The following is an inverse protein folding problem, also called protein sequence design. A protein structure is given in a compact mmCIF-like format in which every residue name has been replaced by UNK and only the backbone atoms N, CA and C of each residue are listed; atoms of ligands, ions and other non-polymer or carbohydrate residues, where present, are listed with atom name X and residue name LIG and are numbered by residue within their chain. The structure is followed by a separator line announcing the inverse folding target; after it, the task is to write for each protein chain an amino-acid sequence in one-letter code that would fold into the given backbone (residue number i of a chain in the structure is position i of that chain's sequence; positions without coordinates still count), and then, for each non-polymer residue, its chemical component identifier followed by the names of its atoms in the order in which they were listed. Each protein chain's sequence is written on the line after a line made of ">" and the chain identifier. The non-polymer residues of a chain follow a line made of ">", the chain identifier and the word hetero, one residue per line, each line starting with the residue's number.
data_IF_322200149914
#
_entry.id   IF_322200149914
#
_cell.length_a   1.000
_cell.length_b   1.000
_cell.length_c   1.000
_cell.angle_alpha   90.00
_cell.angle_beta   90.00
_cell.angle_gamma   90.00
#
_symmetry.space_group_name_H-M   'P 1'
#
loop_
_entity.id
_entity.type
_entity.pdbx_description
1 polymer ?
#
# COMPACT_ATOMS: atom_id res chain seq x y z
N UNK A 1 -2.12 -5.79 7.98
CA UNK A 1 -2.51 -5.78 7.59
C UNK A 1 -2.52 -7.80 6.93
N UNK A 2 -3.13 -8.52 6.80
CA UNK A 2 -3.69 -9.44 6.92
C UNK A 2 -3.27 -10.27 5.42
N UNK A 3 -1.94 -10.83 5.45
CA UNK A 3 -1.23 -11.46 4.60
C UNK A 3 -2.39 -11.66 3.40
N UNK A 4 -4.08 -12.77 4.18
CA UNK A 4 -4.59 -12.95 3.16
C UNK A 4 -5.29 -12.39 2.27
N UNK A 5 -5.38 -10.78 2.67
CA UNK A 5 -6.18 -9.39 1.76
C UNK A 5 -5.83 -9.51 1.01
N UNK A 6 -4.12 -8.84 0.55
CA UNK A 6 -3.04 -8.62 0.56
C UNK A 6 -3.28 -10.03 -1.05
N UNK A 7 -3.16 -11.01 -1.00
CA UNK A 7 -2.23 -11.73 -1.60
C UNK A 7 -3.79 -12.22 -2.50
N UNK A 8 -5.07 -12.06 -2.00
CA UNK A 8 -6.23 -11.81 -2.98
C UNK A 8 -6.24 -11.08 -3.98
N UNK A 9 -6.17 -9.66 -3.43
CA UNK A 9 -5.85 -8.85 -3.98
C UNK A 9 -5.18 -8.74 -5.27
N UNK A 10 -3.98 -8.87 -5.12
CA UNK A 10 -2.97 -9.45 -5.61
C UNK A 10 -2.97 -10.09 -7.31
N UNK A 11 -3.72 -11.78 -6.57
CA UNK A 11 -4.22 -12.50 -7.73
C UNK A 11 -4.98 -12.44 -8.63
N UNK A 12 -6.34 -11.25 -8.18
CA UNK A 12 -7.31 -10.89 -8.92
C UNK A 12 -6.24 -9.91 -10.24
N UNK A 13 -5.21 -8.97 -9.33
CA UNK A 13 -4.53 -7.65 -10.41
C UNK A 13 -3.70 -8.86 -11.25
N UNK A 14 -3.37 -10.04 -10.92
CA UNK A 14 -2.25 -11.04 -11.49
C UNK A 14 -2.57 -11.62 -12.41
N UNK A 15 -4.28 -12.27 -12.55
CA UNK A 15 -5.43 -12.69 -13.49
C UNK A 15 -5.62 -11.63 -14.63
N UNK A 16 -5.78 -10.33 -14.15
CA UNK A 16 -6.15 -9.73 -15.36
C UNK A 16 -5.00 -9.08 -15.90
N UNK A 17 -4.04 -9.09 -15.64
CA UNK A 17 -2.81 -8.65 -16.27
C UNK A 17 -2.29 -9.37 -16.96
N UNK A 18 -2.21 -10.90 -16.52
CA UNK A 18 -1.87 -11.99 -17.16
C UNK A 18 -3.08 -12.10 -18.55
N UNK A 19 -4.05 -12.28 -18.20
CA UNK A 19 -5.38 -12.07 -19.37
C UNK A 19 -4.92 -11.12 -20.65
N UNK A 20 -4.60 -9.84 -20.04
CA UNK A 20 -4.30 -8.85 -20.90
C UNK A 20 -3.26 -8.99 -22.23
N UNK A 21 -1.99 -9.56 -21.23
CA UNK A 21 -0.94 -9.45 -21.95
C UNK A 21 -0.68 -10.92 -23.02
N UNK A 22 -1.63 -11.77 -22.27
CA UNK A 22 -1.94 -13.25 -23.47
C UNK A 22 -2.46 -13.03 -24.51
N UNK A 23 -3.75 -11.91 -24.70
CA UNK A 23 -4.76 -11.61 -25.24
C UNK A 23 -6.13 -12.96 -24.70
N UNK A 24 -6.01 -13.34 -23.58
CA UNK A 24 -6.95 -14.09 -22.92
C UNK A 24 -7.76 -13.88 -22.22
N UNK A 25 -9.44 -14.33 -22.05
CA UNK A 25 -9.90 -13.85 -20.94
C UNK A 25 -9.78 -13.75 -19.90
N UNK A 26 -9.52 -12.60 -18.72
CA UNK A 26 -9.16 -13.01 -17.35
C UNK A 26 -10.30 -13.65 -16.91
N UNK A 27 -10.14 -14.92 -16.15
CA UNK A 27 -10.89 -15.24 -15.83
C UNK A 27 -10.56 -16.30 -14.21
N UNK A 28 -11.42 -15.81 -13.09
CA UNK A 28 -10.73 -16.51 -11.55
C UNK A 28 -12.07 -16.87 -11.36
N UNK A 29 -11.83 -18.75 -10.91
CA UNK A 29 -12.54 -19.40 -10.65
C UNK A 29 -13.49 -19.89 -11.23
N UNK A 30 -13.29 -19.81 -12.39
CA UNK A 30 -14.33 -20.54 -13.60
C UNK A 30 -15.47 -18.55 -13.72
N UNK A 31 -15.25 -17.57 -13.18
CA UNK A 31 -15.56 -16.22 -13.66
C UNK A 31 -14.88 -14.91 -14.33
N UNK A 32 -15.72 -14.63 -15.31
CA UNK A 32 -14.44 -13.43 -15.79
C UNK A 32 -14.13 -12.22 -14.83
N UNK A 33 -13.26 -12.18 -14.68
CA UNK A 33 -12.69 -10.87 -14.03
C UNK A 33 -12.71 -9.09 -14.91
N UNK A 34 -13.92 -8.50 -14.51
CA UNK A 34 -14.19 -7.33 -15.20
C UNK A 34 -13.76 -5.77 -14.63
N UNK A 35 -13.93 -4.80 -15.11
CA UNK A 35 -13.54 -3.45 -14.79
C UNK A 35 -13.49 -3.01 -13.62
N UNK A 36 -14.87 -3.51 -13.10
CA UNK A 36 -15.70 -3.38 -11.87
C UNK A 36 -14.69 -3.73 -10.50
N UNK A 37 -14.70 -5.29 -10.33
CA UNK A 37 -13.52 -5.75 -10.01
C UNK A 37 -11.99 -5.37 -9.76
N UNK A 38 -11.52 -4.94 -11.09
CA UNK A 38 -10.35 -4.28 -11.24
C UNK A 38 -9.95 -3.08 -10.33
N UNK A 39 -11.22 -1.84 -10.46
CA UNK A 39 -11.40 -0.76 -9.99
C UNK A 39 -11.37 -1.02 -8.09
N UNK A 40 -12.21 -1.98 -7.85
CA UNK A 40 -11.47 -2.12 -6.66
C UNK A 40 -10.51 -2.83 -5.98
N UNK A 41 -10.08 -3.81 -6.92
CA UNK A 41 -8.81 -4.23 -6.40
C UNK A 41 -7.68 -3.00 -6.16
N UNK A 42 -7.35 -2.17 -7.84
CA UNK A 42 -6.50 -1.22 -7.59
C UNK A 42 -6.70 -0.24 -6.62
N UNK A 43 -7.49 0.73 -6.47
CA UNK A 43 -8.12 1.27 -5.34
C UNK A 43 -7.50 0.85 -3.55
N UNK A 44 -7.88 -0.72 -3.71
CA UNK A 44 -7.30 -1.64 -2.19
C UNK A 44 -5.96 -1.54 -2.39
N UNK A 45 -5.28 -1.88 -3.41
CA UNK A 45 -3.90 -1.84 -3.55
C UNK A 45 -3.14 -0.66 -3.20
N UNK A 46 -3.36 0.60 -3.60
CA UNK A 46 -3.13 1.85 -3.41
C UNK A 46 -3.72 2.49 -2.48
N UNK A 47 -4.89 2.09 -1.71
CA UNK A 47 -5.17 2.81 -0.32
C UNK A 47 -3.97 2.34 0.44
N UNK A 48 -2.86 1.59 0.74
CA UNK A 48 -2.37 1.64 1.85
C UNK A 48 -1.03 2.50 0.98
N UNK A 49 -0.46 2.70 0.79
CA UNK A 49 0.86 3.83 0.27
C UNK A 49 -0.03 5.19 0.10
N UNK A 50 -1.07 5.34 -0.27
CA UNK A 50 -1.55 6.34 -0.06
C UNK A 50 -2.10 7.17 1.58
N UNK A 51 -2.71 6.48 1.91
CA UNK A 51 -2.82 6.59 3.39
C UNK A 51 -1.26 7.05 4.43
N UNK A 52 0.02 6.53 4.23
CA UNK A 52 1.15 6.41 4.80
C UNK A 52 1.63 7.50 4.20
N UNK A 53 1.49 8.36 2.71
CA UNK A 53 2.31 9.12 2.48
C UNK A 53 1.12 10.63 3.00
N UNK A 54 -0.10 10.51 2.74
CA UNK A 54 -0.81 11.42 3.29
C UNK A 54 -0.35 11.89 4.65
N UNK A 55 -0.82 11.11 5.64
CA UNK A 55 -0.26 11.52 6.65
C UNK A 55 1.10 12.38 7.15
N UNK A 56 1.91 10.72 6.76
CA UNK A 56 3.40 11.12 6.63
C UNK A 56 3.61 12.59 6.13
N UNK A 57 3.21 13.35 4.82
CA UNK A 57 2.79 14.77 4.57
C UNK A 57 2.22 15.44 5.97
N UNK A 58 1.14 15.71 6.38
CA UNK A 58 0.32 16.54 7.49
C UNK A 58 1.37 16.42 8.40
N UNK A 59 2.34 15.25 9.55
CA UNK A 59 2.80 15.04 10.10
C UNK A 59 4.00 16.46 9.97
N UNK A 60 4.96 15.32 8.95
CA UNK A 60 5.65 16.79 8.65
C UNK A 60 5.37 18.46 8.08
N UNK A 61 3.83 18.36 7.59
CA UNK A 61 3.47 20.47 7.59
C UNK A 61 3.25 20.35 8.75
N UNK A 62 2.80 20.10 10.00
CA UNK A 62 2.85 20.58 11.22
C UNK A 62 3.55 20.58 11.71
N UNK A 63 4.88 19.43 11.76
CA UNK A 63 6.06 19.67 12.17
C UNK A 63 6.90 21.14 11.95
N UNK A 64 7.05 21.31 10.61
CA UNK A 64 7.76 22.41 10.23
C UNK A 64 6.99 23.93 10.80
N UNK A 65 5.58 24.04 10.41
CA UNK A 65 4.94 25.29 10.35
C UNK A 65 4.56 25.22 12.16
N UNK A 66 3.99 24.87 12.65
CA UNK A 66 3.19 24.85 13.73
C UNK A 66 4.25 24.13 15.33
N UNK A 67 5.61 24.80 15.35
CA UNK A 67 6.93 24.41 16.31
C UNK A 67 6.00 24.01 18.04
N UNK A 68 5.38 25.70 18.03
CA UNK A 68 5.00 25.40 19.36
C UNK A 68 3.37 24.11 19.73
N UNK A 69 3.21 24.07 19.12
CA UNK A 69 2.15 22.73 19.22
C UNK A 69 3.02 21.68 19.35
N UNK A 70 4.31 21.19 18.60
CA UNK A 70 4.91 19.90 18.67
C UNK A 70 5.30 19.89 19.88
N UNK A 71 5.96 21.23 20.24
CA UNK A 71 6.73 21.34 22.07
C UNK A 71 5.75 21.12 22.77
N UNK A 72 4.65 21.74 22.98
CA UNK A 72 2.96 21.71 23.94
C UNK A 72 3.09 20.30 24.06
N UNK A 73 3.40 19.26 23.30
CA UNK A 73 2.90 17.64 23.16
C UNK A 73 4.32 17.22 23.95
N UNK A 74 5.27 17.56 24.36
CA UNK A 74 6.51 17.07 24.51
C UNK A 74 7.77 16.89 23.43
N UNK A 75 7.51 17.54 22.22
CA UNK A 75 8.53 16.94 21.21
C UNK A 75 8.06 15.82 20.20
N UNK A 76 8.43 15.55 18.99
CA UNK A 76 7.92 14.02 18.40
C UNK A 76 9.22 13.48 18.20
N UNK A 77 10.33 14.50 17.19
CA UNK A 77 11.24 13.30 16.83
C UNK A 77 12.47 13.21 17.87
N UNK A 78 13.23 12.45 17.87
CA UNK A 78 14.21 12.43 18.42
C UNK A 78 15.49 12.72 17.53
N UNK A 79 15.18 12.46 16.15
CA UNK A 79 16.40 12.74 15.14
C UNK A 79 16.02 14.32 14.75
N UNK A 80 16.48 15.26 14.06
CA UNK A 80 16.09 16.22 13.41
C UNK A 80 16.52 16.02 11.86
N UNK A 81 16.02 16.75 11.20
CA UNK A 81 16.62 16.80 9.76
C UNK A 81 15.49 15.66 8.65
N UNK A 82 16.28 15.13 7.88
CA UNK A 82 15.95 13.63 6.93
C UNK A 82 16.15 12.59 8.32
N UNK A 83 16.37 12.50 8.79
CA UNK A 83 15.93 11.16 10.01
C UNK A 83 14.68 11.25 10.12
N UNK A 84 14.46 12.67 10.74
CA UNK A 84 13.15 12.55 11.58
C UNK A 84 11.92 12.19 10.40
N UNK A 85 11.97 12.52 9.18
CA UNK A 85 11.05 12.13 8.26
C UNK A 85 10.58 10.51 8.06
N UNK A 86 12.06 10.26 8.22
CA UNK A 86 12.11 8.32 8.18
C UNK A 86 11.45 8.00 9.53
N UNK A 87 11.35 8.88 10.39
CA UNK A 87 10.33 7.88 12.06
C UNK A 87 9.32 8.26 12.01
N UNK A 88 8.93 9.14 10.97
CA UNK A 88 7.40 9.64 10.80
C UNK A 88 6.88 8.23 9.64
N UNK A 89 7.57 8.35 9.18
CA UNK A 89 7.16 7.82 7.42
C UNK A 89 6.96 6.17 8.42
N UNK A 90 8.00 5.57 9.31
CA UNK A 90 8.13 4.28 9.53
C UNK A 90 6.80 4.06 10.62
N UNK A 91 6.38 5.46 11.73
CA UNK A 91 5.34 4.87 12.27
C UNK A 91 3.88 4.91 11.66
N UNK A 92 3.65 5.67 10.71
CA UNK A 92 2.48 5.30 9.64
C UNK A 92 2.17 3.94 9.16
N UNK A 93 3.93 4.08 8.60
CA UNK A 93 3.67 2.46 7.77
C UNK A 93 3.48 1.38 8.66
N UNK A 94 3.52 1.41 9.93
CA UNK A 94 3.85 0.42 10.71
C UNK A 94 2.56 0.71 11.00
N UNK A 95 1.39 1.44 11.57
CA UNK A 95 0.25 1.83 12.14
C UNK A 95 -0.83 1.02 10.78
N UNK A 96 -0.34 1.49 9.55
CA UNK A 96 -0.95 1.13 8.08
C UNK A 96 -1.10 -0.63 8.23
N UNK A 97 0.68 -1.02 8.46
CA UNK A 97 0.55 -2.49 8.25
C UNK A 97 -0.06 -2.75 9.80
N UNK A 98 -0.59 -2.79 10.51
CA UNK A 98 -1.16 -3.12 11.52
C UNK A 98 -0.02 -3.58 12.83
N UNK A 99 1.13 -3.48 12.72
CA UNK A 99 2.37 -4.21 13.59
C UNK A 99 2.35 -3.52 15.03
N UNK A 100 2.40 -2.01 14.93
CA UNK A 100 2.42 -1.69 16.16
C UNK A 100 3.66 -1.18 16.99
N UNK A 101 4.54 -1.36 15.96
CA UNK A 101 5.70 -1.10 16.47
C UNK A 101 5.87 0.85 16.17
N UNK A 102 6.92 0.99 16.78
CA UNK A 102 7.33 2.62 16.49
C UNK A 102 8.59 2.51 16.30
N UNK A 103 9.16 3.87 16.02
CA UNK A 103 10.54 3.96 15.91
C UNK A 103 11.16 4.39 17.27
N UNK A 104 12.30 3.53 17.48
CA UNK A 104 12.63 4.28 18.98
C UNK A 104 13.14 5.51 19.09
N UNK A 105 12.42 6.39 20.14
CA UNK A 105 12.65 7.71 20.36
C UNK A 105 11.89 8.58 19.73
N UNK A 106 10.76 8.18 18.86
CA UNK A 106 9.32 9.18 18.33
C UNK A 106 8.55 9.20 19.36
N UNK A 107 8.25 10.19 20.19
CA UNK A 107 7.47 10.83 21.22
C UNK A 107 6.03 10.45 20.37
N UNK A 108 5.76 9.20 20.34
CA UNK A 108 4.25 8.81 19.44
C UNK A 108 3.29 8.75 20.58
N UNK A 109 3.31 8.94 22.41
CA UNK A 109 2.30 9.20 22.86
C UNK A 109 2.07 10.49 23.11
N UNK A 110 1.28 10.93 22.10
CA UNK A 110 0.72 12.33 22.39
C UNK A 110 -0.83 12.46 21.65
N UNK A 111 -1.30 13.22 22.24
CA UNK A 111 -2.67 13.56 21.04
C UNK A 111 -2.62 13.23 19.61
N UNK A 112 -1.53 13.84 19.04
CA UNK A 112 -1.98 13.97 17.51
C UNK A 112 -1.52 12.61 17.23
N UNK A 113 -0.37 11.72 17.83
CA UNK A 113 -0.24 10.63 17.04
C UNK A 113 -0.70 9.37 17.22
N UNK A 114 -1.37 9.25 18.54
CA UNK A 114 -2.55 8.50 18.92
C UNK A 114 -3.75 8.61 17.97
N UNK A 115 -4.58 9.85 17.33
CA UNK A 115 -5.22 9.88 16.93
C UNK A 115 -5.35 9.86 15.39
N UNK A 116 -3.59 10.26 15.02
CA UNK A 116 -3.76 9.84 13.57
C UNK A 116 -3.56 8.69 13.40
N UNK A 117 -3.02 7.90 14.12
CA UNK A 117 -2.64 6.83 13.97
C UNK A 117 -3.45 5.31 14.16
N UNK A 118 -4.85 6.06 15.04
CA UNK A 118 -5.68 5.39 15.32
C UNK A 118 -6.47 5.35 14.07
N UNK A 119 -6.47 6.45 12.97
CA UNK A 119 -7.38 6.62 12.07
C UNK A 119 -6.92 5.67 10.97
N UNK A 120 -5.60 6.05 10.44
CA UNK A 120 -4.63 5.20 9.58
C UNK A 120 -4.83 3.99 10.19
N UNK A 121 -4.55 3.01 10.89
CA UNK A 121 -5.10 1.51 11.39
C UNK A 121 -6.56 1.54 11.27
N UNK A 122 -7.32 2.26 11.18
CA UNK A 122 -8.22 1.80 11.04
C UNK A 122 -9.16 1.51 9.27
N UNK A 123 -8.47 2.91 8.73
CA UNK A 123 -8.87 2.86 7.05
C UNK A 123 -8.29 1.56 6.82
N UNK A 124 -6.61 1.80 7.09
CA UNK A 124 -5.80 0.53 6.58
C UNK A 124 -6.28 -1.17 6.80
N UNK A 125 -6.73 -1.23 7.88
CA UNK A 125 -7.51 -2.54 8.28
C UNK A 125 -9.01 -2.94 7.54
N UNK A 126 -10.20 -2.01 7.74
CA UNK A 126 -11.70 -2.09 7.24
C UNK A 126 -11.61 -2.17 6.25
N UNK A 127 -11.09 -0.68 4.99
CA UNK A 127 -11.58 -0.47 4.20
C UNK A 127 -10.52 -2.19 3.05
N UNK A 128 -9.43 -2.13 3.09
CA UNK A 128 -9.05 -3.20 2.01
C UNK A 128 -10.16 -4.64 2.57
N UNK A 129 -10.30 -5.23 3.55
CA UNK A 129 -11.36 -5.99 3.78
C UNK A 129 -12.53 -5.90 3.41
N UNK A 130 -13.00 -4.46 3.36
CA UNK A 130 -14.41 -4.65 2.65
C UNK A 130 -14.23 -4.44 1.33
N UNK A 131 -13.08 -3.98 0.59
CA UNK A 131 -13.18 -4.26 -1.03
C UNK A 131 -12.73 -5.73 -1.23
N UNK A 132 -12.59 -6.22 -0.68
CA UNK A 132 -12.44 -7.66 -0.83
C UNK A 132 -13.80 -8.24 -0.97
N UNK A 133 -14.20 -8.40 0.08
CA UNK A 133 -15.88 -8.89 0.04
C UNK A 133 -16.71 -8.07 -0.73
N UNK A 134 -16.25 -7.06 -1.26
CA UNK A 134 -17.13 -6.65 -2.07
C UNK A 134 -16.45 -7.17 -3.82
N UNK A 135 -15.94 -7.21 -4.28
CA UNK A 135 -14.84 -8.64 -5.27
C UNK A 135 -15.77 -9.48 -5.16
N UNK A 136 -15.48 -10.46 -3.81
CA UNK A 136 -16.03 -11.81 -4.05
C UNK A 136 -17.74 -11.78 -3.84
N UNK A 137 -18.48 -10.75 -3.83
CA UNK A 137 -19.85 -10.70 -3.72
C UNK A 137 -19.98 -10.27 -5.48
N UNK A 138 -19.51 -9.52 -6.22
CA UNK A 138 -19.77 -9.21 -7.63
C UNK A 138 -19.26 -10.26 -8.30
N UNK A 139 -18.20 -11.14 -7.89
CA UNK A 139 -17.53 -12.45 -8.69
C UNK A 139 -18.80 -13.31 -8.37
N UNK A 140 -19.33 -13.23 -7.07
CA UNK A 140 -20.69 -14.72 -6.51
C UNK A 140 -21.62 -14.50 -7.73
N UNK A 141 -22.25 -13.09 -7.98
CA UNK A 141 -23.07 -13.16 -9.10
C UNK A 141 -23.23 -13.03 -10.35
N UNK A 142 -21.55 -13.47 -10.62
CA UNK A 142 -21.38 -13.83 -12.21
C UNK A 142 -21.76 -15.25 -12.96
N UNK A 143 -22.18 -15.04 -13.65
CA UNK A 143 -22.56 -16.48 -14.02
C UNK A 143 -21.16 -17.66 -14.04
N UNK A 144 -21.43 -18.85 -13.84
CA UNK A 144 -20.21 -19.69 -14.56
C UNK A 144 -19.65 -20.08 -15.99
N UNK A 145 -18.45 -19.85 -16.50
CA UNK A 145 -18.07 -19.64 -18.01
C UNK A 145 -17.38 -20.98 -17.61
N UNK A 146 -17.40 -21.90 -18.78
CA UNK A 146 -16.95 -23.85 -19.03
C UNK A 146 -15.64 -23.32 -19.69
N UNK A 147 -14.33 -23.48 -19.37
CA UNK A 147 -13.48 -23.54 -19.75
C UNK A 147 -13.13 -23.77 -21.35
N UNK A 148 -12.43 -22.97 -22.02
CA UNK A 148 -12.00 -23.06 -22.90
C UNK A 148 -10.51 -22.83 -23.24
N UNK A 149 -10.27 -23.14 -24.82
CA UNK A 149 -9.27 -22.95 -25.50
C UNK A 149 -7.76 -21.59 -25.17
N UNK A 150 -9.26 -20.45 -25.00
CA UNK A 150 -8.75 -19.58 -24.23
C UNK A 150 -9.12 -18.69 -22.81
N UNK A 151 -9.05 -19.88 -22.03
CA UNK A 151 -8.99 -19.38 -20.33
C UNK A 151 -7.77 -19.48 -19.95
N UNK A 152 -7.22 -18.55 -18.83
CA UNK A 152 -5.90 -18.65 -18.42
C UNK A 152 -6.31 -19.69 -17.25
N UNK A 153 -5.61 -20.58 -16.90
CA UNK A 153 -5.45 -22.08 -15.98
C UNK A 153 -4.44 -21.74 -14.95
N UNK A 154 -5.11 -21.31 -13.81
CA UNK A 154 -4.37 -20.66 -12.38
C UNK A 154 -4.16 -22.05 -11.60
N UNK A 155 -4.10 -22.90 -12.42
CA UNK A 155 -3.22 -24.28 -11.29
C UNK A 155 -1.99 -25.02 -12.34
N UNK A 156 -1.43 -23.64 -13.02
CA UNK A 156 -0.28 -23.72 -13.88
C UNK A 156 1.32 -23.00 -13.23
N UNK A 157 2.02 -23.92 -13.56
CA UNK A 157 3.42 -23.42 -12.81
C UNK A 157 3.60 -21.34 -13.40
N UNK A 158 3.00 -21.66 -14.69
CA UNK A 158 3.08 -20.35 -15.48
C UNK A 158 2.31 -19.47 -14.58
N UNK A 159 1.37 -19.86 -13.80
CA UNK A 159 0.12 -19.15 -13.45
C UNK A 159 1.10 -18.34 -12.24
N UNK A 160 1.86 -19.47 -11.49
CA UNK A 160 2.19 -19.20 -10.26
C UNK A 160 3.55 -17.88 -10.45
N UNK A 161 4.45 -18.32 -11.25
CA UNK A 161 5.50 -17.44 -11.77
C UNK A 161 4.98 -16.16 -11.66
N UNK A 162 4.01 -16.04 -12.49
CA UNK A 162 3.25 -14.80 -13.30
C UNK A 162 2.67 -13.48 -11.70
N UNK A 163 2.10 -14.65 -10.99
CA UNK A 163 1.65 -14.11 -9.36
C UNK A 163 2.78 -13.87 -8.78
N UNK A 164 3.90 -14.52 -9.05
CA UNK A 164 4.94 -14.24 -8.43
C UNK A 164 5.53 -12.69 -8.79
N UNK A 165 5.52 -12.47 -9.92
CA UNK A 165 6.51 -11.96 -10.98
C UNK A 165 5.75 -10.19 -10.09
N UNK A 166 4.12 -10.62 -10.26
CA UNK A 166 3.25 -9.20 -10.02
C UNK A 166 3.35 -8.57 -8.41
N UNK A 167 3.58 -9.47 -7.56
CA UNK A 167 3.75 -9.44 -6.47
C UNK A 167 5.05 -8.63 -6.08
N UNK A 168 6.38 -9.40 -6.93
CA UNK A 168 7.35 -8.82 -6.83
C UNK A 168 7.49 -7.02 -7.63
N UNK A 169 6.81 -6.82 -8.59
CA UNK A 169 6.88 -5.81 -9.14
C UNK A 169 6.31 -4.92 -8.19
N UNK A 170 5.34 -5.06 -7.53
CA UNK A 170 4.16 -4.34 -6.95
C UNK A 170 5.02 -3.86 -5.61
N UNK A 171 5.56 -5.16 -4.95
CA UNK A 171 6.31 -4.89 -3.97
C UNK A 171 7.87 -3.69 -4.21
N UNK A 172 8.35 -4.45 -5.28
CA UNK A 172 9.64 -3.07 -5.42
C UNK A 172 8.88 -1.62 -5.68
N UNK A 173 8.10 -1.47 -6.69
CA UNK A 173 7.44 -0.29 -6.84
C UNK A 173 7.02 0.81 -5.56
N UNK A 174 6.53 -0.22 -4.53
CA UNK A 174 6.44 0.22 -3.15
C UNK A 174 7.27 0.90 -2.32
N UNK A 175 8.72 0.17 -2.40
CA UNK A 175 9.70 0.48 -1.58
C UNK A 175 10.73 1.50 -2.62
N UNK A 176 10.99 1.44 -4.15
CA UNK A 176 11.91 1.59 -4.57
C UNK A 176 11.69 3.17 -4.67
N UNK A 177 10.41 3.63 -5.00
CA UNK A 177 10.54 5.31 -5.17
C UNK A 177 10.75 6.15 -4.11
N UNK A 178 10.58 5.71 -2.88
CA UNK A 178 11.33 6.69 -1.57
C UNK A 178 13.02 6.34 -1.51
N UNK A 179 13.35 5.44 -2.04
CA UNK A 179 14.58 5.22 -1.72
C UNK A 179 15.33 6.33 -3.21
N UNK A 180 15.07 5.87 -4.12
CA UNK A 180 15.40 6.36 -5.26
C UNK A 180 15.37 7.93 -5.51
N UNK A 181 14.14 8.74 -4.89
CA UNK A 181 13.88 10.06 -4.54
C UNK A 181 14.75 10.67 -3.81
N UNK A 182 15.11 10.12 -2.08
CA UNK A 182 15.94 10.47 -1.94
C UNK A 182 17.53 10.25 -2.01
N UNK A 183 17.79 9.20 -3.16
CA UNK A 183 18.82 9.75 -3.67
C UNK A 183 19.45 10.37 -4.95
N UNK A 184 18.14 10.84 -5.49
CA UNK A 184 18.05 11.59 -6.55
C UNK A 184 17.78 12.94 -5.96
N UNK A 185 17.41 13.42 -5.05
CA UNK A 185 17.76 14.54 -4.06
C UNK A 185 18.98 14.62 -3.99
N UNK A 186 19.85 13.84 -3.05
CA UNK A 186 21.28 14.25 -3.17
C UNK A 186 21.88 14.21 -4.01
N UNK A 187 22.13 13.30 -5.12
CA UNK A 187 22.62 13.96 -6.66
C UNK A 187 22.03 15.17 -7.25
N UNK A 188 21.10 15.61 -6.89
CA UNK A 188 20.45 17.04 -7.40
C UNK A 188 21.15 18.13 -6.76
N UNK A 189 21.18 17.98 -5.18
CA UNK A 189 21.88 18.95 -4.32
C UNK A 189 23.20 19.58 -5.04
N UNK A 190 23.37 20.89 -5.65
CA UNK A 190 24.53 21.65 -6.34
C UNK A 190 25.73 21.42 -5.01
N UNK A 191 26.43 20.68 -4.55
CA UNK A 191 27.22 20.74 -3.78
C UNK A 191 27.25 23.00 -3.52
N UNK A 192 26.59 23.26 -2.42
CA UNK A 192 26.91 24.66 -2.07
C UNK A 192 28.40 24.72 -1.33
N UNK A 193 29.38 25.54 -2.01
CA UNK A 193 30.52 25.48 -1.31
C UNK A 193 30.00 26.67 -0.30
N UNK A 194 30.89 26.33 1.11
CA UNK A 194 30.39 27.12 2.48
C UNK A 194 31.30 27.88 2.31
#
# INVERSE_FOLDING_TARGET
>A
MCIRDSYYTFIIIAVFISGLMVGRTPEFLGKKVEAREMKIATIVALLHPFVILVFTAISSYIYVHHPDFVESEGGWLNNLGFHGLSEQLYEYTSCAANNGSGFEGLGDNTYFWNWTCGIVLILSRFLPIIGQVAIAGLLAQKKFIPESAGTLKTDTLTFGVMTFVVIFIIAALSFFPVHALLSLIHISEPTRPY
#
